data_IF_951924759599
#
_entry.id   IF_951924759599
#
_cell.length_a   1.000
_cell.length_b   1.000
_cell.length_c   1.000
_cell.angle_alpha   90.00
_cell.angle_beta   90.00
_cell.angle_gamma   90.00
#
_symmetry.space_group_name_H-M   'P 1'
#
loop_
_entity.id
_entity.type
_entity.pdbx_description
1 polymer ?
#
# COMPACT_ATOMS: atom_id res chain seq x y z
N UNK A 1 19.98 -3.45 8.02
CA UNK A 1 20.40 -2.93 8.96
C UNK A 1 19.70 -2.95 10.07
N UNK A 2 19.92 -2.95 11.12
CA UNK A 2 19.21 -3.05 12.35
C UNK A 2 19.03 -2.60 13.93
N UNK A 3 19.66 -0.79 13.53
CA UNK A 3 19.97 -0.05 14.41
C UNK A 3 19.20 1.34 13.82
N UNK A 4 20.46 1.31 12.61
CA UNK A 4 19.86 2.61 11.85
C UNK A 4 20.99 2.19 10.37
N UNK A 5 20.02 2.54 9.21
CA UNK A 5 20.59 2.62 7.81
C UNK A 5 22.09 3.49 7.78
N UNK A 6 22.85 2.34 7.26
CA UNK A 6 23.97 3.04 6.19
C UNK A 6 23.99 4.38 5.51
N UNK A 7 22.38 4.40 5.00
CA UNK A 7 22.13 5.57 4.17
C UNK A 7 21.41 6.72 4.63
N UNK A 8 21.64 6.73 6.09
CA UNK A 8 20.68 7.70 6.83
C UNK A 8 19.43 7.33 7.36
N UNK A 9 18.78 6.31 6.68
CA UNK A 9 17.44 6.08 7.37
C UNK A 9 17.10 5.72 8.53
N UNK A 10 16.02 6.14 9.00
CA UNK A 10 15.68 6.20 10.80
C UNK A 10 14.61 4.87 11.01
N UNK A 11 14.65 4.49 11.76
CA UNK A 11 14.04 3.45 12.31
C UNK A 11 12.51 3.68 11.44
N UNK A 12 12.29 4.85 11.95
CA UNK A 12 10.36 5.20 11.73
C UNK A 12 10.42 4.96 10.55
N UNK A 13 11.17 6.00 9.87
CA UNK A 13 10.78 5.79 8.05
C UNK A 13 11.17 4.40 7.42
N UNK A 14 12.05 3.02 8.32
CA UNK A 14 11.79 2.14 8.11
C UNK A 14 10.65 1.35 8.05
N UNK A 15 10.10 1.46 9.04
CA UNK A 15 8.95 0.81 9.11
C UNK A 15 8.07 1.60 8.97
N UNK A 16 7.53 2.43 8.53
CA UNK A 16 6.45 3.69 7.68
C UNK A 16 6.75 2.52 5.84
N UNK A 17 8.05 2.62 5.51
CA UNK A 17 8.04 2.18 4.17
C UNK A 17 8.07 0.49 4.07
N UNK A 18 8.26 0.03 5.51
CA UNK A 18 7.53 -1.59 5.30
C UNK A 18 5.99 -1.73 5.37
N UNK A 19 5.86 -0.46 6.14
CA UNK A 19 3.80 -0.68 6.22
C UNK A 19 3.10 -0.11 4.95
N UNK A 20 3.99 0.60 3.99
CA UNK A 20 3.58 0.87 2.71
C UNK A 20 3.87 -0.01 1.90
N UNK A 21 4.62 -1.03 2.16
CA UNK A 21 4.45 -2.11 1.16
C UNK A 21 3.64 -2.98 1.71
N UNK A 22 3.61 -3.05 2.78
CA UNK A 22 1.93 -4.17 3.46
C UNK A 22 0.76 -3.59 2.74
N UNK A 23 0.90 -2.73 2.76
CA UNK A 23 -0.64 -1.41 2.11
C UNK A 23 -0.74 -2.22 0.80
N UNK A 24 0.35 -1.73 -0.13
CA UNK A 24 0.66 -2.09 -1.83
C UNK A 24 0.43 -3.69 -2.06
N UNK A 25 0.75 -4.71 -1.18
CA UNK A 25 0.31 -5.77 -1.37
C UNK A 25 -0.84 -6.45 -1.54
N UNK A 26 -1.71 -5.24 -0.22
CA UNK A 26 -3.17 -5.93 0.03
C UNK A 26 -3.79 -5.12 -1.21
N UNK A 27 -3.67 -3.79 -1.85
CA UNK A 27 -4.03 -3.03 -2.82
C UNK A 27 -3.99 -4.06 -3.91
N UNK A 28 -2.79 -4.83 -4.25
CA UNK A 28 -2.36 -6.17 -5.31
C UNK A 28 -3.13 -7.03 -5.08
N UNK A 29 -3.86 -7.66 -4.01
CA UNK A 29 -4.72 -8.81 -4.07
C UNK A 29 -6.08 -8.81 -4.51
N UNK A 30 -6.87 -7.50 -4.71
CA UNK A 30 -7.91 -7.30 -5.32
C UNK A 30 -7.72 -6.39 -6.83
N UNK A 31 -6.85 -5.88 -7.21
CA UNK A 31 -6.04 -5.81 -8.37
C UNK A 31 -5.73 -6.96 -9.26
N UNK A 32 -5.58 -7.92 -8.75
CA UNK A 32 -5.22 -9.42 -9.46
C UNK A 32 -6.32 -10.16 -9.47
N UNK A 33 -7.56 -10.39 -8.28
CA UNK A 33 -8.74 -10.35 -8.91
C UNK A 33 -9.45 -9.44 -9.90
N UNK A 34 -9.33 -8.31 -9.87
CA UNK A 34 -10.16 -7.27 -10.48
C UNK A 34 -10.04 -7.77 -12.08
N UNK A 35 -8.33 -7.58 -12.27
CA UNK A 35 -8.06 -8.28 -13.72
C UNK A 35 -9.06 -9.43 -14.39
N UNK A 36 -8.76 -10.54 -13.50
CA UNK A 36 -9.47 -11.69 -14.19
C UNK A 36 -10.91 -11.27 -14.79
N UNK A 37 -11.77 -10.17 -14.42
CA UNK A 37 -12.82 -9.47 -14.29
C UNK A 37 -13.00 -8.74 -15.85
N UNK A 38 -11.61 -8.14 -16.35
CA UNK A 38 -11.53 -6.90 -16.94
C UNK A 38 -11.37 -5.22 -15.91
N UNK A 39 -11.92 -5.53 -14.90
CA UNK A 39 -11.42 -4.67 -13.46
C UNK A 39 -10.07 -3.48 -13.64
N UNK A 40 -9.65 -3.08 -14.69
CA UNK A 40 -7.78 -2.36 -14.41
C UNK A 40 -8.22 -0.99 -15.04
N UNK A 41 -7.49 -0.42 -13.52
CA UNK A 41 -7.48 1.21 -13.07
C UNK A 41 -5.93 1.49 -12.98
N UNK A 42 -6.04 2.88 -14.23
CA UNK A 42 -4.91 3.36 -14.63
C UNK A 42 -4.42 4.16 -13.21
N UNK A 43 -4.97 4.31 -12.40
CA UNK A 43 -4.77 5.49 -11.31
C UNK A 43 -4.04 4.71 -10.28
N UNK A 44 -4.88 3.64 -10.21
CA UNK A 44 -3.77 2.02 -8.94
C UNK A 44 -2.66 1.60 -9.63
N UNK A 45 -2.32 1.74 -11.12
CA UNK A 45 -1.38 0.85 -11.76
C UNK A 45 -0.17 2.21 -11.21
N UNK A 46 -0.61 2.70 -11.70
CA UNK A 46 0.14 4.32 -11.56
C UNK A 46 1.06 4.34 -10.18
N UNK A 47 0.26 4.48 -9.05
CA UNK A 47 0.29 4.58 -7.64
C UNK A 47 0.84 3.41 -6.93
N UNK A 48 0.87 2.18 -7.28
CA UNK A 48 1.33 1.22 -7.03
C UNK A 48 3.01 1.53 -7.72
N UNK A 49 3.20 1.93 -8.78
CA UNK A 49 4.37 2.17 -9.18
C UNK A 49 5.32 2.86 -7.97
N UNK A 50 4.54 4.41 -8.06
CA UNK A 50 4.97 5.53 -7.23
C UNK A 50 4.94 5.28 -5.38
N UNK A 51 4.53 4.37 -5.05
CA UNK A 51 4.48 3.82 -3.58
C UNK A 51 5.75 3.05 -3.29
N UNK A 52 6.00 1.91 -4.43
CA UNK A 52 7.23 1.12 -4.22
C UNK A 52 8.27 2.07 -4.78
N UNK A 53 7.94 2.43 -5.83
CA UNK A 53 9.44 3.84 -6.04
C UNK A 53 9.85 4.64 -4.61
N UNK A 54 8.71 5.09 -3.83
CA UNK A 54 9.56 5.71 -3.00
C UNK A 54 10.12 4.94 -1.27
N UNK A 55 10.00 3.52 -1.79
CA UNK A 55 10.76 2.44 -0.63
C UNK A 55 11.81 2.49 -1.29
N UNK A 56 12.39 2.68 -2.28
CA UNK A 56 13.78 2.47 -3.01
C UNK A 56 14.83 3.15 -2.03
N UNK A 57 15.78 3.01 -1.85
CA UNK A 57 17.53 3.38 -1.63
C UNK A 57 17.50 5.04 -1.66
N UNK A 58 17.30 5.84 -1.02
CA UNK A 58 17.48 7.27 -0.98
C UNK A 58 16.55 7.92 -1.84
N UNK A 59 15.44 8.10 -1.53
CA UNK A 59 14.49 8.06 -2.58
C UNK A 59 13.72 9.21 -1.34
N UNK A 60 12.96 8.26 -0.69
CA UNK A 60 12.42 8.92 0.21
C UNK A 60 12.18 8.54 1.59
N UNK A 61 12.63 9.72 2.64
CA UNK A 61 12.86 9.71 4.14
C UNK A 61 11.87 10.45 4.81
N UNK A 62 10.71 11.51 3.79
CA UNK A 62 9.95 11.83 4.79
C UNK A 62 8.60 10.83 5.20
N UNK A 63 8.65 11.24 6.70
CA UNK A 63 8.01 10.37 7.38
C UNK A 63 5.99 11.03 7.30
N UNK A 64 6.01 12.03 7.19
CA UNK A 64 4.64 12.54 6.66
C UNK A 64 3.93 12.46 5.45
N UNK A 65 4.58 12.18 4.30
CA UNK A 65 4.60 11.89 3.10
C UNK A 65 4.33 10.13 2.74
N UNK A 66 4.88 9.60 3.58
CA UNK A 66 4.77 7.99 3.94
C UNK A 66 3.45 7.41 4.08
N UNK A 67 3.45 8.19 5.44
CA UNK A 67 1.76 8.09 5.71
C UNK A 67 0.67 8.30 4.72
N UNK A 68 0.53 9.25 4.23
CA UNK A 68 -0.19 10.23 3.37
C UNK A 68 -0.14 9.03 2.28
N UNK A 69 0.66 8.17 1.85
CA UNK A 69 0.89 7.39 0.61
C UNK A 69 -0.17 5.91 1.41
N UNK A 70 0.10 5.51 2.64
CA UNK A 70 -0.08 4.33 2.97
C UNK A 70 -1.75 4.76 3.42
N UNK A 71 -2.27 5.63 3.56
CA UNK A 71 -3.72 5.96 3.93
C UNK A 71 -4.48 5.91 2.54
N UNK A 72 -3.64 6.75 1.62
CA UNK A 72 -3.96 6.55 0.10
C UNK A 72 -4.37 5.07 -0.71
N UNK A 73 -3.25 4.33 -0.11
CA UNK A 73 -2.76 2.96 -0.82
C UNK A 73 -4.63 2.13 -0.05
N UNK A 74 -4.91 2.43 1.52
CA UNK A 74 -5.47 1.68 1.86
C UNK A 74 -7.22 2.38 1.10
N UNK A 75 -7.52 3.61 0.63
CA UNK A 75 -8.37 3.85 0.03
C UNK A 75 -8.60 3.78 -1.45
N UNK A 76 -7.60 3.36 -1.65
CA UNK A 76 -7.14 2.64 -3.46
C UNK A 76 -8.02 1.30 -3.13
N UNK A 77 -7.26 0.75 -2.32
CA UNK A 77 -7.49 -0.63 -2.02
C UNK A 77 -9.24 -0.93 -1.61
N UNK A 78 -9.42 -0.03 -1.02
CA UNK A 78 -11.27 -0.47 -0.32
C UNK A 78 -12.31 0.16 -1.30
N UNK A 79 -11.26 1.01 -2.44
CA UNK A 79 -12.79 1.65 -3.58
C UNK A 79 -12.18 0.54 -4.78
N UNK A 80 -10.73 0.10 -4.88
CA UNK A 80 -10.79 -1.16 -6.02
C UNK A 80 -11.44 -2.50 -5.78
N UNK A 81 -11.71 -2.75 -4.54
CA UNK A 81 -12.55 -4.12 -3.73
C UNK A 81 -14.21 -3.53 -4.17
N UNK A 82 -14.53 -2.80 -3.18
CA UNK A 82 -16.00 -2.60 -4.37
C UNK A 82 -16.31 -2.70 -6.08
N UNK A 83 -15.30 -2.32 -6.78
CA UNK A 83 -15.58 -2.37 -8.06
C UNK A 83 -15.10 -3.77 -8.08
N UNK A 84 -14.41 -3.63 -7.80
CA UNK A 84 -14.15 -6.17 -8.37
C UNK A 84 -15.51 -6.50 -7.45
N UNK A 85 -16.08 -6.31 -6.58
CA UNK A 85 -17.22 -6.96 -6.16
C UNK A 85 -18.49 -6.72 -7.04
N UNK A 86 -18.63 -5.46 -7.49
CA UNK A 86 -19.88 -5.12 -8.53
C UNK A 86 -19.49 -5.75 -9.77
N UNK A 87 -18.09 -6.33 -10.24
CA UNK A 87 -17.73 -7.01 -11.45
C UNK A 87 -18.08 -8.12 -11.29
N UNK A 88 -18.61 -8.83 -10.26
CA UNK A 88 -18.81 -10.34 -9.47
C UNK A 88 -17.44 -11.20 -8.97
N UNK A 89 -16.24 -10.23 -8.72
CA UNK A 89 -15.45 -10.90 -7.86
C UNK A 89 -15.73 -11.06 -6.46
N UNK A 90 -14.34 -12.11 -5.49
CA UNK A 90 -13.94 -12.09 -4.61
C UNK A 90 -14.13 -11.20 -3.46
N UNK A 91 -14.97 -11.13 -2.52
CA UNK A 91 -15.13 -9.56 -1.67
C UNK A 91 -14.42 -10.23 -0.51
N UNK A 92 -14.23 -11.60 -0.19
CA UNK A 92 -13.41 -12.11 1.10
C UNK A 92 -11.89 -12.59 0.75
N UNK A 93 -11.00 -12.01 0.76
CA UNK A 93 -9.99 -11.90 0.54
C UNK A 93 -9.34 -11.66 2.04
N UNK A 94 -9.32 -12.68 2.82
CA UNK A 94 -8.56 -12.59 4.30
C UNK A 94 -7.05 -12.50 4.42
N UNK A 95 -6.52 -12.62 3.82
CA UNK A 95 -4.94 -12.19 3.68
C UNK A 95 -4.63 -10.60 4.85
N UNK A 96 -4.01 -11.22 5.70
CA UNK A 96 -3.85 -9.72 6.49
C UNK A 96 -3.82 -8.39 5.85
N UNK A 97 -2.73 -8.07 4.81
CA UNK A 97 -2.97 -7.31 4.14
C UNK A 97 -4.35 -6.44 3.09
N UNK A 98 -5.37 -7.35 3.10
CA UNK A 98 -5.94 -7.19 2.58
C UNK A 98 -7.33 -6.68 3.08
N UNK A 99 -6.71 -6.74 4.61
CA UNK A 99 -8.04 -6.01 5.37
C UNK A 99 -6.99 -5.01 6.38
N UNK A 100 -6.34 -5.09 6.57
CA UNK A 100 -5.32 -3.77 7.25
C UNK A 100 -5.91 -2.45 7.30
N UNK A 101 -5.96 -1.69 8.41
CA UNK A 101 -6.33 -0.64 8.47
C UNK A 101 -5.17 0.00 9.11
N UNK A 102 -4.89 1.42 8.79
CA UNK A 102 -3.74 1.85 9.45
C UNK A 102 -4.16 2.92 10.89
N UNK A 103 -3.48 3.17 11.90
CA UNK A 103 -4.20 3.61 12.85
C UNK A 103 -4.39 5.34 12.62
N UNK A 104 -4.73 5.95 13.63
CA UNK A 104 -5.60 6.93 13.76
C UNK A 104 -4.46 8.18 13.92
N UNK A 105 -2.91 7.83 14.82
CA UNK A 105 -2.03 8.55 14.71
C UNK A 105 -0.64 7.81 14.28
N UNK A 106 0.42 8.65 14.17
CA UNK A 106 1.89 7.78 13.71
C UNK A 106 2.26 6.66 14.55
N UNK A 107 1.90 7.11 16.43
CA UNK A 107 2.27 6.22 17.25
C UNK A 107 1.52 4.58 17.39
N UNK A 108 0.00 4.56 16.48
CA UNK A 108 -0.23 3.64 16.59
C UNK A 108 -0.50 2.52 15.83
#
# INVERSE_FOLDING_TARGET
>A
CTKIGVCGKKPEVAALQDLLIHTVKGLSLYAVEGRKLGVNDDYVNKFTCEAIFSTLTNVDFDPERLVQLINEGVNLRDSLKQKVVAAGGKADLTEGPATFTPGATVED
#
